data_IF_168096374089
#
_entry.id   IF_168096374089
#
_cell.length_a   1.000
_cell.length_b   1.000
_cell.length_c   1.000
_cell.angle_alpha   90.00
_cell.angle_beta   90.00
_cell.angle_gamma   90.00
#
_symmetry.space_group_name_H-M   'P 1'
#
loop_
_entity.id
_entity.type
_entity.pdbx_description
1 polymer ?
#
# COMPACT_ATOMS: atom_id res chain seq x y z
N UNK A 1 9.62 -0.64 30.49
CA UNK A 1 8.99 0.67 30.39
C UNK A 1 9.19 1.39 29.43
N UNK A 2 10.31 1.64 28.50
CA UNK A 2 11.17 2.08 27.17
C UNK A 2 10.10 1.56 26.11
N UNK A 3 9.78 0.68 25.73
CA UNK A 3 9.14 0.15 24.40
C UNK A 3 7.53 0.41 25.00
N UNK A 4 7.10 0.63 26.05
CA UNK A 4 5.55 0.88 26.39
C UNK A 4 5.35 2.35 26.20
N UNK A 5 6.20 3.28 26.63
CA UNK A 5 6.06 4.59 26.40
C UNK A 5 6.48 4.84 24.98
N UNK A 6 7.08 4.41 24.11
CA UNK A 6 7.19 5.08 22.50
C UNK A 6 6.15 3.93 22.52
N UNK A 7 5.25 3.05 22.46
CA UNK A 7 3.91 2.71 22.02
C UNK A 7 2.73 3.86 22.30
N UNK A 8 2.39 4.11 23.25
CA UNK A 8 1.91 5.39 23.62
C UNK A 8 2.19 6.70 23.31
N UNK A 9 3.50 6.76 22.55
CA UNK A 9 3.67 8.05 21.88
C UNK A 9 3.39 7.70 20.08
N UNK A 10 2.64 6.31 19.97
CA UNK A 10 2.52 6.18 18.48
C UNK A 10 3.74 5.75 17.73
N UNK A 11 4.61 4.80 18.10
CA UNK A 11 6.23 4.18 18.16
C UNK A 11 5.96 2.72 18.42
N UNK A 12 6.22 1.65 17.23
CA UNK A 12 6.56 0.35 17.18
C UNK A 12 8.56 0.31 16.74
N UNK A 13 9.20 0.10 17.92
CA UNK A 13 9.99 -0.01 17.95
C UNK A 13 10.80 -1.21 17.07
N UNK A 14 10.48 -2.24 16.65
CA UNK A 14 10.15 -3.45 16.92
C UNK A 14 10.07 -3.49 15.33
N UNK A 15 10.97 -3.75 14.15
CA UNK A 15 10.58 -3.86 13.15
C UNK A 15 9.51 -4.68 12.59
N UNK A 16 10.29 -6.20 12.96
CA UNK A 16 9.16 -7.27 12.76
C UNK A 16 8.09 -6.79 13.04
N UNK A 17 7.77 -6.64 14.49
CA UNK A 17 6.31 -6.09 14.64
C UNK A 17 5.72 -5.20 13.44
N UNK A 18 6.45 -4.62 13.03
CA UNK A 18 5.92 -3.32 12.14
C UNK A 18 5.61 -4.04 10.67
N UNK A 19 6.34 -5.06 10.36
CA UNK A 19 5.95 -5.65 8.94
C UNK A 19 4.88 -6.72 9.31
N UNK A 20 4.75 -7.54 10.75
CA UNK A 20 3.26 -8.29 11.00
C UNK A 20 1.83 -7.61 10.96
N UNK A 21 2.55 -6.25 11.21
CA UNK A 21 1.13 -5.22 11.61
C UNK A 21 0.36 -4.87 10.36
N UNK A 22 1.76 -4.10 9.52
CA UNK A 22 1.38 -4.26 7.71
C UNK A 22 0.92 -5.20 7.08
N UNK A 23 1.72 -6.12 7.07
CA UNK A 23 1.20 -7.20 6.19
C UNK A 23 -0.26 -7.68 6.73
N UNK A 24 -0.14 -7.75 8.12
CA UNK A 24 -1.86 -8.64 8.39
C UNK A 24 -2.89 -7.75 8.33
N UNK A 25 -2.84 -6.31 8.57
CA UNK A 25 -3.79 -5.47 7.85
C UNK A 25 -3.93 -4.84 6.68
N UNK A 26 -2.70 -5.30 5.91
CA UNK A 26 -2.57 -5.26 4.20
C UNK A 26 -3.36 -6.18 3.37
N UNK A 27 -3.32 -7.67 4.50
CA UNK A 27 -4.05 -8.87 3.79
C UNK A 27 -5.33 -8.78 3.83
N UNK A 28 -5.95 -8.05 5.25
CA UNK A 28 -7.38 -7.91 5.76
C UNK A 28 -8.02 -6.97 5.19
N UNK A 29 -7.40 -6.02 4.69
CA UNK A 29 -8.34 -4.83 3.75
C UNK A 29 -8.38 -5.61 2.58
N UNK A 30 -7.29 -6.03 1.84
CA UNK A 30 -7.92 -6.46 0.43
C UNK A 30 -8.55 -7.68 0.59
N UNK A 31 -8.73 -8.42 1.66
CA UNK A 31 -9.37 -9.48 1.81
C UNK A 31 -10.99 -9.39 1.97
N UNK A 32 -11.18 -8.10 2.89
CA UNK A 32 -12.60 -7.48 3.08
C UNK A 32 -13.19 -6.70 1.25
N UNK A 33 -12.18 -6.20 0.98
CA UNK A 33 -12.73 -5.96 -0.57
C UNK A 33 -12.47 -7.01 -1.82
N UNK A 34 -12.66 -8.34 -1.55
CA UNK A 34 -12.50 -9.51 -2.55
C UNK A 34 -11.29 -9.30 -3.11
N UNK A 35 -10.10 -9.42 -2.54
CA UNK A 35 -9.03 -9.32 -3.14
C UNK A 35 -8.28 -9.65 -2.89
N UNK A 36 -6.86 -10.11 -3.33
CA UNK A 36 -5.81 -10.76 -2.70
C UNK A 36 -4.59 -9.65 -3.03
N UNK A 37 -3.96 -9.40 -1.24
CA UNK A 37 -2.49 -8.42 -1.57
C UNK A 37 -1.36 -9.38 -2.51
N UNK A 38 -1.20 -8.90 -3.69
CA UNK A 38 0.37 -8.92 -3.84
C UNK A 38 1.61 -8.48 -3.52
N UNK A 39 1.77 -9.58 -2.57
CA UNK A 39 3.13 -9.61 -1.08
C UNK A 39 4.42 -9.30 -2.42
N UNK A 40 4.82 -8.60 -1.69
CA UNK A 40 6.77 -7.98 -2.07
C UNK A 40 7.41 -8.08 -0.52
N UNK A 41 8.09 -8.89 -0.55
CA UNK A 41 8.89 -9.17 1.15
C UNK A 41 10.09 -7.88 1.06
N UNK A 42 10.62 -7.47 -0.22
CA UNK A 42 11.45 -6.29 -0.42
C UNK A 42 10.86 -5.10 0.01
N UNK A 43 9.90 -4.84 -0.69
CA UNK A 43 8.92 -3.80 -0.62
C UNK A 43 8.86 -3.75 1.06
N UNK A 44 8.10 -4.88 1.93
CA UNK A 44 7.47 -4.72 3.29
C UNK A 44 9.09 -4.53 4.09
N UNK A 45 9.78 -4.61 3.71
CA UNK A 45 10.95 -4.60 4.49
C UNK A 45 11.01 -3.20 4.59
N UNK A 46 11.30 -2.51 3.01
CA UNK A 46 11.42 -0.82 3.10
C UNK A 46 10.18 -0.55 3.35
N UNK A 47 9.37 -0.38 3.32
CA UNK A 47 7.89 0.05 4.00
C UNK A 47 8.08 0.41 5.32
N UNK A 48 8.26 -1.12 6.05
CA UNK A 48 8.49 -0.72 7.45
C UNK A 48 9.32 -0.11 8.19
N UNK A 49 10.33 0.16 7.61
CA UNK A 49 11.40 1.10 7.45
C UNK A 49 11.34 2.55 7.87
N UNK A 50 10.33 2.95 6.70
CA UNK A 50 9.95 4.17 6.74
C UNK A 50 8.62 4.81 7.57
N UNK A 51 8.05 4.09 8.14
CA UNK A 51 7.04 4.32 9.33
C UNK A 51 7.48 3.47 10.71
N UNK A 52 7.38 4.00 11.66
CA UNK A 52 7.54 4.15 12.98
C UNK A 52 5.51 3.53 13.96
N UNK A 53 5.08 4.06 13.02
CA UNK A 53 3.49 4.29 13.35
C UNK A 53 2.53 3.66 12.33
N UNK A 54 2.71 2.13 12.07
CA UNK A 54 1.44 1.88 10.35
C UNK A 54 0.55 1.81 10.75
N UNK A 55 -0.03 2.48 9.63
CA UNK A 55 -1.27 3.15 9.54
C UNK A 55 -1.60 2.30 7.94
N UNK A 56 -2.42 1.26 7.47
CA UNK A 56 -2.53 0.68 6.48
C UNK A 56 -4.12 1.09 5.66
N UNK A 57 -3.75 1.67 4.91
CA UNK A 57 -5.12 2.26 3.65
C UNK A 57 -5.16 1.88 2.49
N UNK A 58 -6.21 1.91 1.85
CA UNK A 58 -6.31 0.99 0.57
C UNK A 58 -7.02 2.68 -0.58
N UNK A 59 -5.66 2.53 -1.10
CA UNK A 59 -6.01 3.74 -2.88
C UNK A 59 -6.90 2.75 -3.91
N UNK A 60 -7.39 3.67 -4.27
CA UNK A 60 -7.95 3.47 -5.61
C UNK A 60 -7.38 4.58 -7.13
N UNK A 61 -7.12 3.80 -7.94
CA UNK A 61 -7.34 4.23 -9.52
C UNK A 61 -7.77 4.14 -10.63
N UNK A 62 -8.15 4.81 -12.04
CA UNK A 62 -9.16 4.33 -12.62
C UNK A 62 -9.07 2.80 -13.27
N UNK A 63 -9.81 2.62 -13.77
CA UNK A 63 -9.79 0.96 -14.43
C UNK A 63 -9.09 1.14 -15.53
N UNK A 64 -9.38 1.81 -16.27
CA UNK A 64 -8.56 2.50 -17.79
C UNK A 64 -6.91 2.02 -17.96
N UNK A 65 -7.02 2.32 -16.47
CA UNK A 65 -4.90 2.29 -16.36
C UNK A 65 -4.34 0.45 -16.05
N UNK A 66 -5.62 -0.30 -16.17
CA UNK A 66 -5.23 -1.52 -16.20
C UNK A 66 -5.09 -1.90 -18.12
N UNK A 67 -5.31 -1.43 -18.46
CA UNK A 67 -4.16 -1.81 -20.43
C UNK A 67 -3.59 -1.51 -20.22
N UNK A 68 -2.43 -1.06 -18.91
CA UNK A 68 -1.31 -1.04 -19.05
C UNK A 68 -0.76 -2.44 -18.83
N UNK A 69 0.84 -2.98 -18.89
CA UNK A 69 1.01 -4.20 -18.63
C UNK A 69 0.57 -4.70 -16.63
N UNK A 70 0.57 -5.38 -16.03
CA UNK A 70 0.65 -5.58 -14.40
C UNK A 70 1.79 -5.53 -14.07
N UNK A 71 3.12 -5.95 -14.87
CA UNK A 71 4.53 -5.60 -14.22
C UNK A 71 5.05 -3.86 -14.38
N UNK A 72 4.52 -3.28 -15.49
CA UNK A 72 4.49 -2.39 -15.59
C UNK A 72 4.05 -1.31 -14.18
N UNK A 73 2.58 -1.46 -14.02
CA UNK A 73 1.54 -0.69 -12.66
C UNK A 73 2.39 -1.28 -11.88
N UNK A 74 2.80 -2.49 -11.10
CA UNK A 74 3.48 -2.74 -10.12
C UNK A 74 4.91 -2.19 -9.77
N UNK A 75 5.80 -2.05 -10.85
CA UNK A 75 6.59 -1.46 -10.90
C UNK A 75 6.50 -0.25 -10.40
N UNK A 76 5.54 0.86 -11.56
CA UNK A 76 5.45 2.66 -11.12
C UNK A 76 5.16 2.68 -9.44
N UNK A 77 3.93 1.66 -9.48
CA UNK A 77 3.52 2.00 -7.94
C UNK A 77 4.86 1.67 -6.79
N UNK A 78 4.91 0.18 -7.04
CA UNK A 78 6.10 0.01 -5.97
C UNK A 78 7.49 1.18 -6.05
N UNK A 79 7.88 1.37 -7.12
CA UNK A 79 9.02 2.39 -7.09
C UNK A 79 8.99 4.13 -6.72
N UNK A 80 7.89 4.18 -7.21
CA UNK A 80 6.96 5.60 -6.73
C UNK A 80 6.73 6.23 -5.62
N UNK A 81 6.01 5.25 -5.15
CA UNK A 81 4.57 5.88 -4.18
C UNK A 81 5.01 4.57 -2.83
N UNK A 82 5.81 3.35 -3.22
CA UNK A 82 6.10 2.04 -2.14
C UNK A 82 4.79 1.81 -1.50
N UNK A 83 3.93 1.37 -2.74
CA UNK A 83 2.62 1.03 -2.29
C UNK A 83 2.63 -0.69 -3.01
N UNK A 84 1.22 -1.67 -2.28
CA UNK A 84 1.55 -2.53 -2.72
C UNK A 84 0.32 -2.78 -3.57
N UNK A 85 0.38 -3.41 -4.73
CA UNK A 85 -0.48 -3.55 -5.62
C UNK A 85 -1.68 -4.81 -5.30
N UNK A 86 -2.44 -4.68 -5.51
CA UNK A 86 -3.85 -5.94 -5.58
C UNK A 86 -4.26 -6.84 -6.93
N UNK A 87 -4.71 -7.99 -6.53
CA UNK A 87 -5.57 -8.57 -7.61
C UNK A 87 -6.65 -9.44 -7.40
N UNK A 88 -7.63 -9.30 -7.98
CA UNK A 88 -8.98 -9.87 -8.00
C UNK A 88 -8.70 -11.45 -7.54
N UNK A 89 -9.23 -12.18 -6.30
CA UNK A 89 -9.35 -13.54 -5.85
C UNK A 89 -9.57 -14.08 -7.40
N UNK A 90 -8.85 -15.36 -7.10
CA UNK A 90 -8.32 -16.50 -7.75
C UNK A 90 -8.37 -16.27 -9.42
N UNK A 91 -8.01 -15.28 -9.63
CA UNK A 91 -6.74 -14.70 -10.77
C UNK A 91 -5.39 -15.31 -10.92
N UNK A 92 -4.57 -15.02 -11.85
CA UNK A 92 -3.46 -15.19 -11.95
C UNK A 92 -2.81 -13.65 -11.57
N UNK A 93 -2.18 -13.47 -13.01
CA UNK A 93 -1.05 -12.28 -13.07
C UNK A 93 -2.04 -11.20 -12.88
N UNK A 94 -3.63 -10.98 -13.44
CA UNK A 94 -4.15 -9.62 -13.30
C UNK A 94 -4.50 -9.06 -11.99
N UNK A 95 -4.14 -7.42 -12.16
CA UNK A 95 -4.16 -6.72 -10.90
C UNK A 95 -5.70 -5.90 -10.71
N UNK A 96 -5.64 -5.62 -9.73
CA UNK A 96 -7.15 -4.60 -9.44
C UNK A 96 -6.36 -3.48 -9.65
N UNK A 97 -8.16 -2.37 -9.80
CA UNK A 97 -7.74 -0.92 -9.66
C UNK A 97 -6.79 -0.48 -8.42
N UNK A 98 -6.88 -1.56 -7.15
CA UNK A 98 -6.38 -0.94 -5.88
C UNK A 98 -5.22 -1.35 -5.50
N UNK A 99 -4.93 -0.38 -4.62
CA UNK A 99 -3.55 -0.59 -3.86
C UNK A 99 -3.62 -0.46 -2.26
N UNK A 100 -2.44 -0.90 -1.91
CA UNK A 100 -2.67 -0.66 -0.16
C UNK A 100 -1.02 0.02 0.03
N UNK A 101 -1.12 1.36 0.35
CA UNK A 101 -0.57 1.96 1.17
C UNK A 101 0.00 2.17 3.11
N UNK A 102 1.06 2.43 3.26
CA UNK A 102 1.31 2.56 4.70
C UNK A 102 1.38 4.03 5.27
N UNK A 103 -0.05 4.68 5.84
CA UNK A 103 0.41 6.06 6.39
C UNK A 103 1.18 5.81 7.68
N UNK A 104 1.89 6.82 8.19
CA UNK A 104 2.59 7.14 9.06
C UNK A 104 2.07 7.60 10.60
N UNK A 105 0.56 8.00 10.36
CA UNK A 105 -0.41 8.92 10.91
C UNK A 105 -1.68 8.34 11.14
N UNK A 106 -2.62 8.38 12.30
CA UNK A 106 -3.24 7.95 12.36
C UNK A 106 -4.37 9.82 11.86
N UNK A 107 -5.14 9.32 11.10
CA UNK A 107 -5.76 10.34 10.67
C UNK A 107 -7.40 10.91 11.08
N UNK A 108 -7.79 11.70 11.44
CA UNK A 108 -9.16 11.76 12.41
C UNK A 108 -10.33 11.53 11.35
N UNK A 109 -10.24 11.59 10.23
CA UNK A 109 -11.01 11.31 8.68
C UNK A 109 -11.28 9.52 8.75
N UNK A 110 -10.25 8.63 9.20
CA UNK A 110 -9.89 7.17 9.06
C UNK A 110 -8.98 7.25 7.50
N UNK A 111 -8.66 7.96 7.29
CA UNK A 111 -7.38 8.32 6.50
C UNK A 111 -8.00 8.24 4.53
N UNK A 112 -9.23 9.28 4.80
CA UNK A 112 -9.97 9.19 3.73
C UNK A 112 -9.06 9.81 2.63
N UNK A 113 -8.28 11.10 3.19
CA UNK A 113 -8.03 12.14 2.65
C UNK A 113 -6.37 11.51 2.23
N UNK A 114 -5.79 11.04 2.43
CA UNK A 114 -4.22 10.29 2.94
C UNK A 114 -4.34 9.68 1.32
N UNK A 115 -5.89 8.48 1.52
CA UNK A 115 -5.57 7.43 0.34
C UNK A 115 -5.93 8.07 -0.86
N UNK A 116 -6.99 9.75 -0.80
CA UNK A 116 -7.53 10.06 -1.79
C UNK A 116 -6.30 11.03 -2.39
N UNK A 117 -5.63 11.54 -1.99
CA UNK A 117 -4.20 12.15 -2.11
C UNK A 117 -3.29 11.31 -2.90
N UNK A 118 -2.94 9.84 -2.60
CA UNK A 118 -1.93 9.15 -2.73
C UNK A 118 -2.84 8.44 -4.63
N UNK A 119 -3.89 8.40 -4.32
CA UNK A 119 -4.32 7.96 -5.62
C UNK A 119 -4.14 9.27 -6.85
N UNK A 120 -4.60 10.39 -6.21
CA UNK A 120 -3.91 11.47 -7.52
C UNK A 120 -2.62 11.41 -7.73
N UNK A 121 -1.62 11.26 -7.13
CA UNK A 121 0.10 10.71 -7.55
C UNK A 121 -0.11 9.67 -7.93
N UNK A 122 -0.82 8.67 -7.51
CA UNK A 122 -0.42 7.09 -8.27
C UNK A 122 -1.32 7.22 -10.00
N UNK A 123 -2.09 7.87 -10.08
CA UNK A 123 -2.62 8.48 -11.36
C UNK A 123 -1.84 8.86 -11.92
N UNK A 124 -1.05 10.12 -11.72
CA UNK A 124 -0.28 10.73 -12.18
C UNK A 124 1.00 10.07 -12.96
N UNK A 125 1.19 9.07 -12.45
CA UNK A 125 2.37 8.21 -12.37
C UNK A 125 2.56 7.15 -13.52
N UNK A 126 0.91 6.31 -13.20
CA UNK A 126 0.26 5.63 -14.43
C UNK A 126 0.03 6.05 -15.73
N UNK A 127 -0.19 7.87 -15.38
CA UNK A 127 -0.16 8.34 -16.82
C UNK A 127 0.84 8.68 -17.32
N UNK A 128 2.08 8.48 -16.63
CA UNK A 128 3.49 9.07 -17.64
C UNK A 128 3.76 7.95 -17.62
N UNK A 129 3.48 6.52 -17.28
CA UNK A 129 3.79 4.91 -17.63
C UNK A 129 3.06 5.10 -19.05
N UNK A 130 1.72 4.97 -19.19
CA UNK A 130 0.85 5.26 -20.23
C UNK A 130 1.85 5.50 -21.44
N UNK A 131 2.56 6.78 -21.36
CA UNK A 131 2.89 7.24 -22.71
C UNK A 131 4.68 6.64 -23.37
N UNK A 132 5.35 6.03 -22.56
CA UNK A 132 6.56 5.49 -22.39
C UNK A 132 6.81 3.98 -22.45
N UNK A 133 5.20 3.14 -22.11
CA UNK A 133 5.59 1.34 -22.61
C UNK A 133 5.11 1.12 -24.04
#
# INVERSE_FOLDING_TARGET
DYAAKLEVAKVVLDADRRKQVILSDARNLAFASGLDLVEDEGLLEEVSGLVEWPVVLMGEFEQDFLAIPAEVIRLTIRANQKCFVTRPQGTGEELSSNFILTANIEASDGGKEIAHGNGKVVRARLSDALYFW
#
